data_IF_680601411452
#
_entry.id   IF_680601411452
#
_cell.length_a   1.000
_cell.length_b   1.000
_cell.length_c   1.000
_cell.angle_alpha   90.00
_cell.angle_beta   90.00
_cell.angle_gamma   90.00
#
_symmetry.space_group_name_H-M   'P 1'
#
loop_
_entity.id
_entity.type
_entity.pdbx_description
1 polymer ?
#
# COMPACT_ATOMS: atom_id res chain seq x y z
N UNK A 1 -0.89 -24.53 11.87
CA UNK A 1 -0.31 -23.45 11.85
C UNK A 1 -1.17 -22.35 10.93
N UNK A 2 -2.33 -22.95 10.56
CA UNK A 2 -3.64 -22.00 9.72
C UNK A 2 -5.15 -23.14 10.37
N UNK A 3 -5.05 -23.43 11.53
CA UNK A 3 -5.87 -24.25 12.43
C UNK A 3 -6.69 -22.75 13.07
N UNK A 4 -8.19 -23.88 13.10
CA UNK A 4 -9.24 -22.49 13.87
C UNK A 4 -8.55 -22.14 15.18
N UNK A 5 -9.21 -21.29 15.85
CA UNK A 5 -8.99 -20.32 17.10
C UNK A 5 -9.64 -21.47 18.66
N UNK A 6 -8.43 -22.13 19.41
CA UNK A 6 -8.66 -22.98 19.98
C UNK A 6 -7.74 -24.06 20.22
N UNK A 7 -7.48 -24.78 18.93
CA UNK A 7 -6.91 -26.00 18.57
C UNK A 7 -5.81 -25.94 18.30
N UNK A 8 -4.37 -26.51 18.79
CA UNK A 8 -3.34 -26.33 18.71
C UNK A 8 -2.84 -27.50 18.18
N UNK A 9 -2.67 -28.19 16.95
CA UNK A 9 -1.92 -29.93 16.60
C UNK A 9 -0.57 -29.54 17.49
N UNK A 10 -0.07 -30.41 17.63
CA UNK A 10 1.85 -31.38 17.87
C UNK A 10 2.34 -30.53 17.08
N UNK A 11 2.08 -30.62 15.41
CA UNK A 11 2.74 -30.38 14.81
C UNK A 11 3.22 -28.74 14.51
N UNK A 12 2.33 -27.81 14.90
CA UNK A 12 2.21 -26.38 15.17
C UNK A 12 3.42 -26.22 16.32
N UNK A 13 2.94 -26.92 17.49
CA UNK A 13 3.58 -27.34 18.68
C UNK A 13 5.18 -27.33 18.48
N UNK A 14 5.33 -28.49 18.06
CA UNK A 14 6.70 -28.60 17.34
C UNK A 14 7.50 -27.74 16.82
N UNK A 15 6.69 -27.32 15.38
CA UNK A 15 7.28 -25.91 14.90
C UNK A 15 7.77 -24.29 15.93
N UNK A 16 6.45 -24.63 16.75
CA UNK A 16 6.63 -23.08 17.64
C UNK A 16 7.94 -23.28 18.42
N UNK A 17 8.39 -24.83 19.20
CA UNK A 17 9.16 -25.17 20.02
C UNK A 17 10.36 -24.98 19.10
N UNK A 18 10.77 -25.53 17.72
CA UNK A 18 12.14 -25.16 16.94
C UNK A 18 12.03 -23.69 16.78
N UNK A 19 11.06 -23.10 16.71
CA UNK A 19 11.14 -21.07 16.37
C UNK A 19 11.70 -20.25 17.57
N UNK A 20 11.00 -21.50 18.77
CA UNK A 20 11.87 -20.34 20.28
C UNK A 20 13.64 -20.88 20.40
N UNK A 21 13.74 -22.54 19.99
CA UNK A 21 14.91 -22.61 20.62
C UNK A 21 16.22 -22.40 19.64
N UNK A 22 15.53 -22.08 18.14
CA UNK A 22 16.51 -21.66 17.18
C UNK A 22 16.65 -20.01 16.27
N UNK A 23 15.48 -19.68 16.60
CA UNK A 23 15.54 -18.01 16.48
C UNK A 23 16.51 -17.14 17.39
N UNK A 24 16.95 -16.45 16.75
CA UNK A 24 17.75 -15.01 17.13
C UNK A 24 17.08 -14.78 18.28
N UNK A 25 17.80 -14.25 19.38
CA UNK A 25 17.19 -13.52 20.91
C UNK A 25 16.81 -12.16 20.41
N UNK A 26 17.76 -11.91 19.02
CA UNK A 26 17.34 -10.37 19.11
C UNK A 26 16.79 -10.48 17.18
N UNK A 27 15.89 -11.18 16.83
CA UNK A 27 15.53 -11.05 15.32
C UNK A 27 15.36 -9.85 14.44
N UNK A 28 15.94 -9.47 13.30
CA UNK A 28 15.96 -8.40 12.37
C UNK A 28 14.51 -8.57 12.09
N UNK A 29 13.62 -7.56 11.31
CA UNK A 29 12.69 -7.69 10.49
C UNK A 29 12.26 -8.74 9.72
N UNK A 30 12.72 -9.04 9.11
CA UNK A 30 12.75 -10.36 7.82
C UNK A 30 14.20 -12.00 8.25
N UNK A 31 13.92 -11.56 9.59
CA UNK A 31 14.50 -13.00 10.26
C UNK A 31 13.84 -14.61 10.07
N UNK A 32 12.17 -13.84 10.18
CA UNK A 32 11.63 -14.86 10.41
C UNK A 32 11.15 -15.66 8.41
N UNK A 33 11.14 -14.95 7.69
CA UNK A 33 10.77 -15.15 6.39
C UNK A 33 10.83 -16.24 5.79
N UNK A 34 12.17 -16.81 5.69
CA UNK A 34 12.11 -18.19 5.52
C UNK A 34 11.63 -19.20 6.19
N UNK A 35 11.26 -19.08 7.19
CA UNK A 35 11.00 -20.50 8.02
C UNK A 35 9.39 -19.94 8.34
N UNK A 36 8.69 -19.21 7.31
CA UNK A 36 7.11 -19.40 7.44
C UNK A 36 6.49 -20.00 6.92
N UNK A 37 5.58 -21.00 7.31
CA UNK A 37 4.73 -21.85 6.54
C UNK A 37 4.07 -21.41 5.00
N UNK A 38 4.47 -21.91 4.25
CA UNK A 38 3.53 -22.01 2.51
C UNK A 38 2.08 -21.89 2.81
N UNK A 39 1.19 -21.34 2.24
CA UNK A 39 0.05 -20.45 2.11
C UNK A 39 -0.63 -22.02 2.03
N UNK A 40 -1.68 -22.56 2.46
CA UNK A 40 -2.40 -23.89 2.52
C UNK A 40 -3.28 -23.69 1.55
N UNK A 41 -3.23 -25.01 0.51
CA UNK A 41 -3.96 -25.02 -0.83
C UNK A 41 -5.54 -25.80 -0.24
N UNK A 42 -6.40 -25.43 -0.11
CA UNK A 42 -7.42 -26.04 0.13
C UNK A 42 -8.39 -26.88 -0.62
N UNK A 43 -8.70 -28.12 -0.62
CA UNK A 43 -9.40 -29.15 -1.42
C UNK A 43 -10.77 -28.15 -2.31
N UNK A 44 -10.98 -28.95 -3.40
CA UNK A 44 -11.82 -28.35 -4.14
C UNK A 44 -13.41 -28.68 -3.24
N UNK A 45 -13.72 -29.32 -2.90
CA UNK A 45 -14.26 -30.07 -2.26
C UNK A 45 -15.40 -29.36 -0.75
N UNK A 46 -13.44 -28.95 0.08
CA UNK A 46 -13.84 -28.28 1.16
C UNK A 46 -14.15 -26.74 0.48
N UNK A 47 -13.71 -26.18 -0.64
CA UNK A 47 -14.15 -24.77 -1.11
C UNK A 47 -14.98 -24.59 -1.42
N UNK A 48 -15.95 -25.42 -2.67
CA UNK A 48 -17.43 -25.78 -2.92
C UNK A 48 -18.17 -25.85 -1.77
N UNK A 49 -18.02 -26.44 -0.98
CA UNK A 49 -18.87 -26.55 0.17
C UNK A 49 -18.96 -25.16 1.40
N UNK A 50 -17.82 -24.43 1.38
CA UNK A 50 -17.51 -23.34 2.05
C UNK A 50 -18.55 -22.00 1.41
N UNK A 51 -18.39 -22.36 -0.10
CA UNK A 51 -18.50 -21.30 -1.20
C UNK A 51 -20.41 -21.45 -0.87
N UNK A 52 -20.78 -22.86 -1.26
CA UNK A 52 -22.62 -22.96 -0.73
C UNK A 52 -22.74 -22.51 0.27
N UNK A 53 -21.95 -22.66 1.41
CA UNK A 53 -22.47 -22.03 3.03
C UNK A 53 -22.69 -20.84 2.82
N UNK A 54 -22.12 -20.34 2.02
CA UNK A 54 -21.70 -18.75 1.90
C UNK A 54 -22.54 -17.87 1.21
N UNK A 55 -23.18 -18.58 0.16
CA UNK A 55 -24.70 -17.63 -0.38
C UNK A 55 -25.83 -18.04 -0.22
N UNK A 56 -26.25 -19.35 0.35
CA UNK A 56 -27.19 -19.96 1.30
C UNK A 56 -28.27 -18.86 1.65
N UNK A 57 -27.61 -17.73 2.41
CA UNK A 57 -28.79 -16.90 2.82
C UNK A 57 -28.96 -15.40 1.92
N UNK A 58 -28.25 -15.85 0.92
CA UNK A 58 -28.28 -14.42 0.20
C UNK A 58 -29.49 -15.05 -1.43
N UNK A 59 -29.39 -16.27 -1.62
CA UNK A 59 -29.87 -16.52 -2.95
C UNK A 59 -31.81 -17.28 -2.21
N UNK A 60 -32.41 -17.23 -3.65
CA UNK A 60 -33.93 -18.03 -3.26
C UNK A 60 -33.67 -19.88 -3.55
N UNK A 61 -34.21 -20.56 -2.98
CA UNK A 61 -34.01 -21.92 -2.87
C UNK A 61 -34.02 -22.62 -4.47
N UNK A 62 -34.47 -22.09 -5.71
CA UNK A 62 -34.35 -21.81 -6.95
C UNK A 62 -32.78 -22.17 -7.23
N UNK A 63 -32.56 -20.69 -7.27
CA UNK A 63 -31.73 -20.45 -7.08
C UNK A 63 -30.39 -21.13 -6.75
N UNK A 64 -30.31 -21.38 -5.57
CA UNK A 64 -29.64 -22.03 -4.58
C UNK A 64 -29.03 -23.21 -5.32
N UNK A 65 -30.64 -23.84 -5.53
CA UNK A 65 -30.55 -25.49 -6.13
C UNK A 65 -29.79 -25.16 -7.63
N UNK A 66 -29.92 -24.55 -8.37
CA UNK A 66 -28.73 -24.22 -9.17
C UNK A 66 -27.74 -23.88 -8.84
N UNK A 67 -27.17 -23.45 -8.32
CA UNK A 67 -26.24 -23.08 -8.18
C UNK A 67 -25.27 -24.54 -7.43
N UNK A 68 -25.65 -25.34 -6.46
CA UNK A 68 -25.47 -26.64 -5.87
C UNK A 68 -25.23 -27.17 -7.10
N UNK A 69 -25.85 -27.18 -7.74
CA UNK A 69 -25.49 -28.55 -9.13
C UNK A 69 -24.66 -27.76 -10.08
N UNK A 70 -24.68 -26.70 -10.09
CA UNK A 70 -23.27 -26.10 -11.13
C UNK A 70 -21.44 -26.64 -10.20
N UNK A 71 -21.73 -26.03 -8.95
CA UNK A 71 -21.03 -26.62 -7.81
C UNK A 71 -20.22 -28.27 -7.80
N UNK A 72 -21.07 -28.42 -7.81
CA UNK A 72 -21.41 -30.26 -7.78
C UNK A 72 -20.68 -31.16 -9.55
N UNK A 73 -21.41 -30.52 -10.39
CA UNK A 73 -20.38 -30.73 -11.59
C UNK A 73 -19.01 -30.12 -11.94
N UNK A 74 -18.71 -28.82 -11.17
CA UNK A 74 -17.26 -28.48 -11.42
C UNK A 74 -16.63 -29.18 -10.48
N UNK A 75 -17.14 -29.68 -9.32
CA UNK A 75 -16.08 -30.65 -8.31
C UNK A 75 -15.68 -31.99 -8.96
N UNK A 76 -16.76 -32.77 -10.51
CA UNK A 76 -16.34 -33.88 -10.80
C UNK A 76 -15.85 -33.46 -12.00
N UNK A 77 -16.12 -32.35 -12.65
CA UNK A 77 -15.23 -31.74 -14.11
C UNK A 77 -14.25 -31.34 -14.02
N UNK A 78 -14.29 -29.84 -13.95
CA UNK A 78 -12.96 -29.04 -14.08
C UNK A 78 -12.35 -28.90 -12.69
N UNK A 79 -12.69 -28.70 -11.99
CA UNK A 79 -12.00 -28.63 -10.28
C UNK A 79 -11.13 -29.34 -10.30
N UNK A 80 -10.88 -30.88 -10.62
CA UNK A 80 -9.51 -31.59 -10.87
C UNK A 80 -8.68 -31.31 -11.45
N UNK A 81 -8.38 -30.49 -12.55
CA UNK A 81 -8.15 -30.34 -13.79
C UNK A 81 -7.16 -28.96 -13.20
N UNK A 82 -8.44 -27.81 -12.82
CA UNK A 82 -7.85 -26.96 -12.42
C UNK A 82 -6.51 -26.82 -11.00
N UNK A 83 -7.09 -27.71 -10.02
CA UNK A 83 -6.43 -28.08 -8.57
C UNK A 83 -5.16 -28.50 -8.81
N UNK A 84 -4.90 -29.63 -10.10
CA UNK A 84 -3.63 -29.93 -10.42
C UNK A 84 -2.62 -28.89 -10.55
N UNK A 85 -3.29 -28.08 -11.66
CA UNK A 85 -2.17 -27.18 -11.97
C UNK A 85 -2.00 -25.90 -10.70
N UNK A 86 -2.81 -25.86 -9.67
CA UNK A 86 -2.92 -25.09 -8.94
C UNK A 86 -1.72 -25.51 -7.74
N UNK A 87 -1.74 -26.76 -7.68
CA UNK A 87 -0.61 -28.04 -6.71
C UNK A 87 0.34 -27.85 -7.52
N UNK A 88 1.06 -27.71 -8.85
CA UNK A 88 2.02 -27.25 -9.84
C UNK A 88 2.46 -25.95 -8.93
N UNK A 89 1.76 -25.19 -9.40
CA UNK A 89 1.99 -23.68 -9.03
C UNK A 89 2.44 -23.69 -6.97
N UNK A 90 1.73 -24.13 -6.77
CA UNK A 90 1.78 -24.32 -4.97
C UNK A 90 3.25 -24.78 -4.62
N UNK A 91 3.35 -26.10 -5.49
CA UNK A 91 4.95 -26.41 -5.17
C UNK A 91 5.90 -25.72 -5.41
N UNK A 92 6.42 -24.66 -6.47
CA UNK A 92 6.87 -23.55 -7.12
C UNK A 92 7.19 -22.25 -6.18
N UNK A 93 6.12 -22.36 -5.75
CA UNK A 93 5.94 -20.86 -5.20
C UNK A 93 5.49 -20.75 -3.83
N UNK A 94 6.42 -19.66 -3.05
CA UNK A 94 6.78 -19.54 -1.57
C UNK A 94 5.02 -19.23 -0.95
N UNK A 95 4.32 -18.47 -1.80
CA UNK A 95 2.81 -18.27 -1.87
C UNK A 95 2.33 -18.11 -3.48
N UNK A 96 1.34 -19.29 -4.06
CA UNK A 96 0.53 -19.42 -5.05
C UNK A 96 -0.54 -18.12 -5.12
N UNK A 97 -1.38 -17.19 -4.17
CA UNK A 97 -1.84 -16.48 -4.66
C UNK A 97 -1.47 -14.88 -4.65
N UNK A 98 -0.36 -14.55 -4.02
CA UNK A 98 0.28 -13.33 -4.35
C UNK A 98 0.84 -12.81 -5.14
N UNK A 99 0.88 -13.49 -6.33
CA UNK A 99 1.57 -12.65 -7.39
C UNK A 99 0.14 -12.18 -8.39
N UNK A 100 -0.60 -13.20 -8.32
CA UNK A 100 -1.97 -13.40 -8.62
C UNK A 100 -3.00 -12.02 -8.03
N UNK A 101 -3.09 -12.01 -6.71
CA UNK A 101 -3.99 -11.13 -6.53
C UNK A 101 -2.87 -9.92 -6.15
N UNK A 102 -1.96 -9.91 -6.55
CA UNK A 102 -1.46 -8.53 -6.73
C UNK A 102 -1.68 -8.08 -8.39
N UNK A 103 -1.40 -9.22 -8.81
CA UNK A 103 -1.70 -8.68 -11.26
C UNK A 103 -3.10 -8.35 -11.00
N UNK A 104 -4.22 -8.94 -10.59
CA UNK A 104 -5.32 -9.60 -11.14
C UNK A 104 -6.66 -8.17 -10.15
N UNK A 105 -6.17 -8.21 -8.99
CA UNK A 105 -7.18 -7.50 -8.10
C UNK A 105 -6.66 -6.06 -8.22
N UNK A 106 -5.39 -5.62 -8.17
CA UNK A 106 -4.80 -5.00 -8.10
C UNK A 106 -4.73 -3.76 -9.11
N UNK A 107 -3.28 -4.89 -9.72
CA UNK A 107 -2.54 -3.76 -11.22
C UNK A 107 -3.72 -3.80 -12.28
N UNK A 108 -4.25 -4.59 -12.50
CA UNK A 108 -5.24 -4.69 -13.78
C UNK A 108 -6.52 -4.21 -13.81
N UNK A 109 -6.81 -3.80 -13.13
CA UNK A 109 -7.92 -2.88 -12.46
C UNK A 109 -7.84 -1.51 -13.14
N UNK A 110 -8.72 -1.07 -13.89
CA UNK A 110 -8.69 0.30 -14.99
C UNK A 110 -9.23 1.65 -14.34
N UNK A 111 -10.32 0.82 -13.27
CA UNK A 111 -10.88 2.01 -12.77
C UNK A 111 -10.31 3.19 -11.72
N UNK A 112 -10.51 4.32 -11.18
CA UNK A 112 -10.12 5.33 -10.16
C UNK A 112 -9.63 4.75 -9.41
N UNK A 113 -8.35 4.64 -8.84
CA UNK A 113 -7.66 3.81 -7.21
C UNK A 113 -7.97 4.50 -6.31
N UNK A 114 -8.32 6.19 -6.52
CA UNK A 114 -8.20 7.20 -5.57
C UNK A 114 -9.79 6.61 -4.57
N UNK A 115 -10.60 6.26 -5.00
CA UNK A 115 -11.77 5.82 -4.38
C UNK A 115 -11.70 4.14 -4.49
N UNK A 116 -11.85 3.50 -5.06
CA UNK A 116 -11.65 2.01 -5.43
C UNK A 116 -10.80 1.03 -4.61
N UNK A 117 -9.83 1.77 -4.84
CA UNK A 117 -8.27 0.73 -3.87
C UNK A 117 -7.58 1.69 -2.74
N UNK A 118 -7.56 2.71 -3.03
CA UNK A 118 -6.39 3.44 -2.13
C UNK A 118 -7.41 3.52 -1.03
N UNK A 119 -6.21 3.01 0.12
CA UNK A 119 -7.01 3.49 1.86
C UNK A 119 -6.56 4.31 2.49
N UNK A 120 -7.38 5.08 3.43
CA UNK A 120 -6.51 6.44 3.95
C UNK A 120 -6.65 6.20 5.61
N UNK A 121 -5.42 6.19 6.27
CA UNK A 121 -5.36 6.47 7.77
C UNK A 121 -5.32 7.51 8.22
N UNK A 122 -6.27 8.03 9.05
CA UNK A 122 -6.27 9.28 9.88
C UNK A 122 -5.98 9.06 11.16
N UNK A 123 -5.26 9.63 11.74
CA UNK A 123 -4.57 9.50 13.29
C UNK A 123 -5.80 10.71 14.16
N UNK A 124 -6.70 10.13 14.33
CA UNK A 124 -8.13 10.99 15.00
C UNK A 124 -7.42 10.55 16.66
N UNK A 125 -7.29 12.27 16.65
CA UNK A 125 -7.82 12.63 18.10
C UNK A 125 -6.98 12.27 19.45
N UNK A 126 -5.57 12.58 19.77
CA UNK A 126 -5.19 12.31 21.00
C UNK A 126 -4.45 13.82 21.62
N UNK A 127 -3.66 14.73 21.02
CA UNK A 127 -2.56 15.21 20.86
C UNK A 127 -2.25 16.33 19.82
N UNK A 128 -2.41 17.45 20.07
CA UNK A 128 -2.17 18.18 18.90
C UNK A 128 -1.22 19.14 19.72
N UNK A 129 0.48 18.75 19.03
CA UNK A 129 1.77 19.24 19.69
C UNK A 129 1.81 20.98 19.67
N UNK A 130 1.62 21.17 18.54
CA UNK A 130 1.39 22.52 17.91
C UNK A 130 0.93 22.68 17.00
N UNK A 131 0.06 23.99 16.78
CA UNK A 131 -0.41 24.33 15.70
C UNK A 131 -0.04 25.24 14.55
N UNK A 132 1.45 25.42 14.81
CA UNK A 132 1.92 25.29 13.28
C UNK A 132 2.54 23.95 12.38
N UNK A 133 1.43 24.50 10.95
CA UNK A 133 1.67 23.23 10.13
C UNK A 133 3.30 23.07 9.93
N UNK A 134 3.41 23.71 9.62
CA UNK A 134 5.21 23.76 9.09
C UNK A 134 5.93 22.57 9.95
N UNK A 135 5.95 23.25 11.33
CA UNK A 135 6.86 22.17 12.42
C UNK A 135 6.43 21.43 12.80
N UNK A 136 4.85 20.80 12.49
CA UNK A 136 3.91 19.45 12.48
C UNK A 136 5.06 18.31 11.38
N UNK A 137 4.39 19.33 10.08
CA UNK A 137 5.18 18.49 8.87
C UNK A 137 6.31 17.96 9.19
N UNK A 138 7.67 18.97 9.27
CA UNK A 138 8.88 18.35 9.53
C UNK A 138 8.74 17.47 10.83
N UNK A 139 8.31 17.42 11.71
CA UNK A 139 8.98 16.68 12.87
C UNK A 139 7.67 15.11 12.18
N UNK A 140 6.91 15.24 11.71
CA UNK A 140 6.01 13.95 10.75
C UNK A 140 7.52 13.35 9.64
N UNK A 141 7.85 14.06 9.07
CA UNK A 141 9.11 13.83 8.30
C UNK A 141 10.13 13.09 8.87
N UNK A 142 10.27 13.99 9.85
CA UNK A 142 11.83 13.03 10.45
C UNK A 142 11.41 11.91 11.29
N UNK A 143 10.41 11.71 12.01
CA UNK A 143 9.52 10.32 12.06
C UNK A 143 9.45 9.44 11.30
N UNK A 144 9.01 9.41 9.93
CA UNK A 144 8.85 8.97 8.84
C UNK A 144 10.62 8.86 8.41
N UNK A 145 11.64 9.17 8.58
CA UNK A 145 12.64 9.22 7.68
C UNK A 145 13.55 8.00 8.56
N UNK A 146 12.98 8.65 10.03
CA UNK A 146 13.68 7.19 11.25
C UNK A 146 13.19 5.80 10.98
N UNK A 147 11.96 6.10 11.02
CA UNK A 147 11.06 4.64 10.46
C UNK A 147 11.52 3.87 9.43
N UNK A 148 11.86 4.49 8.18
CA UNK A 148 12.08 4.36 7.22
C UNK A 148 13.88 3.93 7.23
N UNK A 149 14.79 4.45 8.41
CA UNK A 149 15.96 4.08 8.36
C UNK A 149 15.80 2.82 9.52
N UNK A 150 15.02 2.66 10.30
CA UNK A 150 14.65 1.10 11.07
C UNK A 150 14.43 0.12 10.29
N UNK A 151 13.69 0.33 8.87
CA UNK A 151 13.19 -0.73 8.25
C UNK A 151 14.37 -1.23 7.46
N UNK A 152 15.09 -0.82 6.82
CA UNK A 152 16.89 -0.75 5.91
C UNK A 152 17.38 -1.32 7.18
N UNK A 153 17.52 -1.02 8.03
CA UNK A 153 18.92 -1.80 9.25
C UNK A 153 17.80 -3.19 9.92
N UNK A 154 16.53 -3.46 9.40
CA UNK A 154 15.94 -4.18 10.43
C UNK A 154 15.62 -3.87 11.52
N UNK A 155 15.78 -2.81 12.48
CA UNK A 155 15.53 -2.60 13.86
C UNK A 155 14.50 -2.90 14.09
N UNK A 156 13.21 -2.90 13.30
CA UNK A 156 11.76 -3.05 13.56
C UNK A 156 11.95 -4.72 13.57
N UNK A 157 11.26 -4.75 14.72
CA UNK A 157 10.73 -6.13 15.65
C UNK A 157 9.51 -6.86 14.99
N UNK A 158 9.62 -8.36 14.30
CA UNK A 158 8.86 -8.70 13.86
C UNK A 158 7.40 -8.86 14.39
N UNK A 159 6.24 -8.81 13.78
CA UNK A 159 5.02 -9.08 14.16
C UNK A 159 4.76 -10.21 14.81
N UNK A 160 4.39 -10.84 15.68
CA UNK A 160 3.58 -12.08 16.10
C UNK A 160 2.38 -12.07 16.66
N UNK A 161 1.89 -12.69 15.50
CA UNK A 161 0.51 -13.28 15.82
C UNK A 161 0.08 -14.25 17.12
N UNK A 162 -1.03 -13.57 17.94
CA UNK A 162 -0.70 -14.44 19.18
C UNK A 162 0.51 -13.90 20.38
N UNK A 163 1.63 -13.52 19.95
CA UNK A 163 2.67 -13.57 20.89
C UNK A 163 3.87 -14.60 20.17
N UNK A 164 3.47 -15.71 19.44
CA UNK A 164 4.41 -16.80 19.46
C UNK A 164 4.10 -17.37 17.66
N UNK A 165 3.27 -16.76 16.99
CA UNK A 165 3.29 -16.68 15.59
C UNK A 165 4.07 -15.82 14.45
N UNK A 166 5.00 -15.47 13.94
CA UNK A 166 5.73 -14.72 13.06
C UNK A 166 4.79 -14.34 11.94
N UNK A 167 4.19 -13.10 11.96
CA UNK A 167 3.59 -13.19 10.75
C UNK A 167 4.58 -12.11 9.84
N UNK A 168 4.33 -12.27 8.11
CA UNK A 168 5.50 -12.28 6.76
C UNK A 168 5.24 -10.29 7.00
N UNK A 169 6.59 -9.89 6.69
CA UNK A 169 6.73 -8.84 6.74
C UNK A 169 7.51 -8.69 5.28
N UNK A 170 7.25 -9.05 4.14
CA UNK A 170 7.20 -8.32 2.93
C UNK A 170 7.18 -6.99 2.68
N UNK A 171 5.43 -6.84 3.10
CA UNK A 171 4.95 -5.36 2.92
C UNK A 171 5.79 -4.44 3.54
N UNK A 172 6.62 -4.47 4.09
CA UNK A 172 7.53 -3.39 4.93
C UNK A 172 8.68 -2.57 3.56
N UNK A 173 8.63 -3.78 2.69
CA UNK A 173 9.64 -3.89 1.61
C UNK A 173 9.02 -2.08 0.70
N UNK A 174 7.94 -2.36 0.67
CA UNK A 174 7.08 -1.16 -0.46
C UNK A 174 6.97 -0.12 0.60
N UNK A 175 6.62 0.26 1.73
CA UNK A 175 6.00 1.34 2.33
C UNK A 175 7.27 2.58 1.88
N UNK A 176 8.16 2.64 1.63
CA UNK A 176 9.14 3.91 1.42
C UNK A 176 9.38 3.65 -0.40
N UNK A 177 9.96 4.62 -1.17
CA UNK A 177 10.82 4.72 -2.09
C UNK A 177 9.54 3.89 -3.06
N UNK A 178 8.39 3.83 -3.00
CA UNK A 178 7.87 2.98 -4.21
C UNK A 178 6.45 3.69 -4.42
N UNK A 179 6.70 3.86 -5.56
CA UNK A 179 5.35 4.33 -6.52
C UNK A 179 4.64 3.36 -7.81
N UNK A 180 3.40 3.39 -7.77
CA UNK A 180 2.48 2.68 -8.88
C UNK A 180 2.79 3.70 -10.06
N UNK A 181 3.30 2.61 -11.39
CA UNK A 181 3.59 3.38 -12.44
C UNK A 181 1.81 2.71 -13.23
N UNK A 182 1.29 3.93 -14.20
CA UNK A 182 0.09 3.45 -14.69
C UNK A 182 0.21 2.42 -16.32
N UNK A 183 0.39 1.67 -16.54
CA UNK A 183 -0.07 1.34 -18.29
C UNK A 183 -1.42 1.10 -18.32
N UNK A 184 -1.20 1.18 -19.78
CA UNK A 184 -2.68 0.92 -20.90
C UNK A 184 -3.47 -0.99 -19.92
N UNK A 185 -2.93 -1.77 -19.89
CA UNK A 185 -3.57 -3.21 -20.01
C UNK A 185 -3.28 -2.89 -18.27
N UNK A 186 -2.42 -3.14 -17.28
CA UNK A 186 -1.65 -3.54 -16.40
C UNK A 186 -0.82 -2.38 -15.69
N UNK A 187 -0.77 -1.61 -14.26
CA UNK A 187 -0.11 -0.78 -13.89
C UNK A 187 1.35 -2.11 -13.32
N UNK A 188 2.46 -1.59 -12.99
CA UNK A 188 3.18 -2.08 -12.37
C UNK A 188 3.50 -0.75 -10.73
N UNK A 189 3.96 -1.58 -10.24
CA UNK A 189 4.92 -1.33 -9.05
C UNK A 189 6.31 -0.97 -9.21
N UNK A 190 6.68 -0.04 -8.65
CA UNK A 190 7.98 0.35 -9.19
C UNK A 190 8.73 1.12 -7.59
N UNK A 191 10.05 -0.05 -7.33
CA UNK A 191 10.59 0.10 -5.96
C UNK A 191 12.05 0.96 -5.84
N UNK A 192 12.21 1.60 -5.42
CA UNK A 192 13.74 2.08 -5.65
C UNK A 192 14.63 1.77 -4.15
N UNK A 193 15.45 1.47 -3.81
CA UNK A 193 16.31 1.28 -3.21
C UNK A 193 17.03 2.52 -2.52
N UNK A 194 17.33 3.48 -3.00
CA UNK A 194 18.11 4.87 -2.29
C UNK A 194 16.87 5.69 -2.78
N UNK A 195 16.16 6.36 -2.68
CA UNK A 195 15.40 7.86 -2.84
C UNK A 195 16.04 8.95 -2.23
N UNK A 196 16.77 9.59 -2.21
CA UNK A 196 17.25 10.68 -1.95
C UNK A 196 16.55 12.10 -1.60
N UNK A 197 15.59 12.33 -1.74
CA UNK A 197 14.29 13.55 -1.37
C UNK A 197 13.25 13.21 -1.36
N UNK A 198 12.17 14.03 -0.59
CA UNK A 198 10.87 13.92 -0.47
C UNK A 198 10.14 14.28 -1.84
N UNK A 199 8.78 14.63 -2.58
CA UNK A 199 8.12 15.32 -3.25
C UNK A 199 6.95 16.28 -2.34
N UNK A 200 6.86 17.88 -2.28
CA UNK A 200 5.91 18.30 -1.54
C UNK A 200 5.31 18.89 -2.22
N UNK A 201 3.97 18.65 -2.48
CA UNK A 201 3.13 19.21 -2.97
C UNK A 201 2.06 20.11 -2.15
N UNK A 202 1.80 21.66 -2.88
CA UNK A 202 0.88 22.91 -2.31
C UNK A 202 0.98 23.38 -3.25
N UNK A 203 -1.12 23.76 -3.02
CA UNK A 203 -1.09 24.51 -4.42
C UNK A 203 -1.32 24.34 -5.67
N UNK A 204 -1.01 23.06 -5.90
CA UNK A 204 -0.75 21.90 -7.20
C UNK A 204 0.65 21.81 -7.71
N UNK A 205 1.75 22.72 -6.92
CA UNK A 205 3.07 22.64 -7.26
C UNK A 205 3.96 21.27 -6.61
N UNK A 206 4.76 21.03 -7.14
CA UNK A 206 5.55 20.00 -6.63
C UNK A 206 6.76 20.24 -6.72
N UNK A 207 7.19 20.37 -5.02
CA UNK A 207 9.21 20.72 -4.65
C UNK A 207 9.44 19.37 -4.57
N UNK A 208 11.12 19.39 -5.06
CA UNK A 208 11.93 18.87 -4.60
C UNK A 208 12.69 19.35 -3.49
N UNK A 209 12.11 17.99 -1.96
CA UNK A 209 12.97 18.83 -0.95
C UNK A 209 13.96 17.64 -0.60
N UNK A 210 15.40 17.74 -0.74
CA UNK A 210 16.56 16.98 -0.32
C UNK A 210 16.42 16.27 1.15
N UNK A 211 16.55 15.24 1.62
CA UNK A 211 16.93 14.29 2.48
C UNK A 211 18.24 15.25 3.20
N UNK A 212 19.36 15.53 2.34
CA UNK A 212 20.60 15.82 3.06
C UNK A 212 21.11 16.45 2.23
N UNK A 213 22.17 17.25 2.86
CA UNK A 213 22.71 18.50 2.23
C UNK A 213 24.59 18.27 2.80
N UNK A 214 25.36 18.55 2.09
CA UNK A 214 26.62 18.36 2.36
C UNK A 214 26.92 17.01 2.96
N UNK A 215 26.12 15.71 2.82
CA UNK A 215 25.96 14.26 3.55
C UNK A 215 25.19 14.54 5.14
N UNK A 216 25.15 15.95 5.49
CA UNK A 216 24.38 15.88 6.58
C UNK A 216 22.65 15.62 6.59
N UNK A 217 21.89 14.60 7.19
CA UNK A 217 20.68 14.79 7.25
C UNK A 217 19.83 15.56 7.76
N UNK A 218 19.02 15.74 7.40
CA UNK A 218 18.29 17.36 7.69
C UNK A 218 17.54 17.16 8.94
N UNK A 219 17.71 18.30 10.24
CA UNK A 219 16.75 18.36 11.07
C UNK A 219 15.58 18.98 11.07
N UNK A 220 14.59 18.41 12.22
CA UNK A 220 13.24 19.04 11.74
C UNK A 220 13.04 20.72 11.67
N UNK A 221 13.87 21.50 12.55
CA UNK A 221 14.08 22.92 11.66
C UNK A 221 14.39 23.23 10.40
N UNK A 222 15.38 22.41 10.00
CA UNK A 222 15.95 22.41 8.82
C UNK A 222 14.64 22.41 7.79
N UNK A 223 14.02 21.07 7.66
CA UNK A 223 12.39 20.45 7.32
C UNK A 223 11.89 22.27 7.32
N UNK A 224 11.24 22.43 8.60
CA UNK A 224 10.74 23.54 8.75
C UNK A 224 10.80 24.83 8.18
N UNK A 225 11.94 25.20 8.06
CA UNK A 225 12.43 26.22 7.26
C UNK A 225 11.90 25.95 5.78
N UNK A 226 12.36 25.07 5.00
CA UNK A 226 11.78 24.83 3.54
C UNK A 226 10.46 24.52 3.70
N UNK A 227 9.80 24.09 4.68
CA UNK A 227 8.23 23.84 4.13
C UNK A 227 7.63 25.49 4.66
N UNK A 228 8.29 26.49 5.24
CA UNK A 228 8.10 27.88 5.80
C UNK A 228 7.83 28.22 4.37
N UNK A 229 9.15 28.12 3.73
CA UNK A 229 9.78 28.55 2.25
C UNK A 229 8.29 28.55 0.80
N UNK A 230 7.89 27.12 1.39
CA UNK A 230 7.24 26.95 0.01
C UNK A 230 5.79 26.88 0.68
N UNK A 231 5.28 27.41 2.09
CA UNK A 231 4.60 27.91 2.23
C UNK A 231 4.10 29.81 1.59
N UNK A 232 5.23 30.11 1.62
CA UNK A 232 5.36 31.67 1.52
C UNK A 232 5.45 31.65 0.16
N UNK A 233 5.70 31.08 -1.14
CA UNK A 233 6.00 31.13 -2.18
C UNK A 233 5.02 31.59 -2.71
N UNK A 234 5.36 32.99 -3.64
CA UNK A 234 3.85 34.08 -4.17
C UNK A 234 3.31 33.47 -5.09
N UNK A 235 3.93 32.48 -5.89
CA UNK A 235 3.88 32.05 -7.17
C UNK A 235 2.53 31.41 -7.66
N UNK A 236 1.70 32.21 -8.19
CA UNK A 236 0.38 31.73 -8.73
C UNK A 236 -0.01 31.27 -10.10
N UNK A 237 -0.30 29.49 -9.67
CA UNK A 237 -0.42 28.36 -10.57
C UNK A 237 -1.32 28.51 -11.30
N UNK A 238 -0.99 28.65 -12.96
CA UNK A 238 -2.32 28.37 -13.84
C UNK A 238 -3.52 27.84 -13.45
N UNK A 239 -4.47 27.43 -13.94
CA UNK A 239 -5.60 26.67 -13.37
C UNK A 239 -5.39 25.65 -13.88
N UNK A 240 -4.23 25.07 -14.92
CA UNK A 240 -4.32 23.53 -15.40
C UNK A 240 -2.90 23.06 -14.46
N UNK A 241 -1.95 23.86 -13.83
CA UNK A 241 -0.67 23.60 -12.78
C UNK A 241 -1.51 23.01 -11.83
N UNK A 242 -2.68 23.80 -11.23
CA UNK A 242 -3.27 23.64 -10.47
C UNK A 242 -3.99 22.29 -10.22
N UNK A 243 -4.71 21.78 -11.31
CA UNK A 243 -4.88 20.07 -11.15
C UNK A 243 -4.34 19.35 -12.00
N UNK A 244 -3.15 19.43 -12.09
CA UNK A 244 -2.01 18.65 -12.65
C UNK A 244 -2.06 17.32 -11.98
N UNK A 245 -1.90 16.95 -10.70
CA UNK A 245 -1.95 15.50 -9.55
C UNK A 245 -3.37 14.81 -9.78
N UNK A 246 -4.72 15.62 -10.27
CA UNK A 246 -5.76 15.16 -10.13
C UNK A 246 -5.69 14.11 -12.06
N UNK A 247 -4.70 13.90 -12.75
CA UNK A 247 -4.84 12.87 -13.99
C UNK A 247 -4.37 12.04 -13.12
N UNK A 248 -3.51 11.73 -11.62
CA UNK A 248 -3.13 10.61 -10.78
C UNK A 248 -4.67 10.06 -10.21
N UNK A 249 -5.78 10.74 -10.11
CA UNK A 249 -6.96 10.21 -9.73
C UNK A 249 -7.73 9.66 -10.76
N UNK A 250 -7.67 10.08 -11.92
CA UNK A 250 -8.75 9.78 -12.78
C UNK A 250 -8.46 8.10 -13.23
N UNK A 251 -9.33 7.13 -14.45
CA UNK A 251 -9.34 5.95 -15.17
C UNK A 251 -7.34 5.60 -15.31
N UNK A 252 -7.56 4.53 -15.63
CA UNK A 252 -5.23 4.36 -15.16
C UNK A 252 -5.27 3.96 -16.70
N UNK A 253 -5.66 3.51 -17.72
CA UNK A 253 -5.85 3.57 -19.15
C UNK A 253 -5.97 5.20 -19.98
N UNK A 254 -6.65 5.73 -19.58
CA UNK A 254 -6.34 7.72 -19.76
C UNK A 254 -5.13 8.04 -18.90
N UNK A 255 -5.14 7.78 -17.75
CA UNK A 255 -3.55 8.34 -17.21
C UNK A 255 -2.85 7.64 -17.81
N UNK A 256 -2.50 6.71 -18.25
CA UNK A 256 -1.34 5.77 -18.77
C UNK A 256 -0.97 6.10 -19.83
N UNK A 257 -2.32 6.94 -20.86
CA UNK A 257 -2.34 7.18 -22.25
C UNK A 257 -1.40 8.75 -22.17
N UNK A 258 -2.27 9.45 -21.79
CA UNK A 258 -1.85 10.65 -20.87
C UNK A 258 -0.09 11.18 -20.85
N UNK A 259 0.18 9.87 -19.73
CA UNK A 259 1.49 10.18 -18.80
C UNK A 259 2.59 9.51 -20.63
N UNK A 260 2.31 8.52 -21.04
CA UNK A 260 2.99 8.61 -22.28
C UNK A 260 3.23 9.54 -23.25
N UNK A 261 2.09 10.49 -23.41
CA UNK A 261 2.07 11.13 -24.29
C UNK A 261 2.71 12.24 -23.89
N UNK A 262 2.47 12.93 -22.76
CA UNK A 262 3.17 14.40 -22.71
C UNK A 262 4.42 14.24 -21.10
N UNK A 263 4.44 12.76 -20.45
CA UNK A 263 5.52 12.75 -19.80
C UNK A 263 6.61 11.80 -20.09
N UNK A 264 6.88 11.49 -21.48
CA UNK A 264 7.51 10.70 -22.05
C UNK A 264 9.29 11.38 -22.40
N UNK A 265 9.40 12.38 -22.84
CA UNK A 265 10.64 13.10 -22.87
C UNK A 265 10.34 14.38 -22.49
N UNK A 266 11.58 14.87 -22.84
CA UNK A 266 12.05 16.80 -22.15
C UNK A 266 11.72 17.04 -20.43
N UNK A 267 11.52 18.16 -20.46
CA UNK A 267 11.34 18.62 -18.49
C UNK A 267 10.37 17.46 -18.05
N UNK A 268 9.25 17.59 -18.35
CA UNK A 268 8.03 16.79 -17.45
C UNK A 268 8.60 15.33 -17.18
N UNK A 269 9.05 14.93 -18.63
CA UNK A 269 9.82 13.21 -17.57
C UNK A 269 10.87 13.87 -16.75
N UNK A 270 11.57 14.82 -16.75
CA UNK A 270 12.92 14.72 -15.44
C UNK A 270 11.84 15.24 -14.45
N UNK A 271 10.76 15.65 -14.54
CA UNK A 271 9.76 16.26 -13.36
C UNK A 271 8.87 15.20 -12.78
N UNK A 272 8.11 14.20 -13.75
CA UNK A 272 8.12 13.41 -13.07
C UNK A 272 8.61 12.07 -12.83
N UNK A 273 9.84 11.39 -13.12
CA UNK A 273 10.71 10.54 -12.73
C UNK A 273 11.25 11.37 -11.21
N UNK A 274 10.91 12.80 -11.08
CA UNK A 274 11.00 13.07 -9.55
C UNK A 274 10.45 13.01 -8.79
N UNK A 275 9.14 13.29 -9.18
CA UNK A 275 7.92 13.14 -8.77
C UNK A 275 7.47 11.44 -7.89
N UNK A 276 8.18 10.19 -9.43
CA UNK A 276 7.82 9.30 -8.77
C UNK A 276 8.78 8.40 -8.04
N UNK A 277 9.77 9.01 -7.85
CA UNK A 277 11.31 8.71 -7.25
C UNK A 277 11.63 9.42 -5.55
N UNK A 278 10.39 9.42 -5.22
CA UNK A 278 10.51 10.37 -4.19
C UNK A 278 10.28 9.26 -2.91
N UNK A 279 11.00 9.64 -1.66
CA UNK A 279 10.74 8.37 -0.59
C UNK A 279 9.61 8.16 -0.50
N UNK A 280 8.65 9.64 0.02
CA UNK A 280 7.43 9.61 -0.36
C UNK A 280 6.90 10.89 -0.50
N UNK A 281 5.36 10.83 -0.96
CA UNK A 281 5.14 12.53 -0.93
C UNK A 281 4.39 13.13 0.30
N UNK A 282 4.48 14.64 0.33
CA UNK A 282 4.29 15.31 1.53
C UNK A 282 3.67 16.18 0.84
N UNK A 283 1.62 16.54 1.56
CA UNK A 283 0.94 17.22 1.23
C UNK A 283 0.15 18.46 2.12
N UNK A 284 1.26 19.62 1.89
CA UNK A 284 0.94 20.94 2.57
C UNK A 284 -1.06 21.65 2.08
N UNK A 285 -1.42 21.30 2.95
CA UNK A 285 -2.98 21.39 2.51
C UNK A 285 -3.22 22.88 3.00
N UNK A 286 -4.01 24.03 2.61
CA UNK A 286 -4.45 25.09 3.17
C UNK A 286 -5.87 25.20 3.94
N UNK A 287 -6.18 24.09 3.68
CA UNK A 287 -7.60 23.97 4.50
C UNK A 287 -7.42 22.96 5.51
N UNK A 288 -8.09 24.01 7.04
CA UNK A 288 -8.12 23.60 8.56
C UNK A 288 -9.27 22.31 8.49
N UNK A 289 -9.05 21.08 8.76
CA UNK A 289 -9.75 19.90 8.94
C UNK A 289 -10.32 19.85 10.25
N UNK A 290 -11.68 19.74 10.44
CA UNK A 290 -12.16 19.68 11.90
C UNK A 290 -12.77 18.03 11.67
N UNK A 291 -12.46 17.40 12.74
CA UNK A 291 -13.57 16.33 12.68
C UNK A 291 -14.82 16.11 13.08
N UNK A 292 -15.23 16.18 11.50
CA UNK A 292 -17.00 15.93 11.83
C UNK A 292 -17.06 15.06 10.29
N UNK A 293 -18.14 14.73 10.20
CA UNK A 293 -19.27 13.64 8.98
C UNK A 293 -18.69 14.40 7.84
N UNK A 294 -19.13 15.87 7.87
CA UNK A 294 -18.93 16.61 6.89
C UNK A 294 -17.54 16.66 5.92
N UNK A 295 -16.42 17.06 6.82
CA UNK A 295 -15.39 16.57 6.62
C UNK A 295 -14.72 15.69 6.39
N UNK A 296 -15.48 14.44 6.84
CA UNK A 296 -14.66 13.40 6.25
C UNK A 296 -15.43 12.93 4.81
N UNK A 297 -16.70 13.40 4.74
CA UNK A 297 -17.26 13.09 3.45
C UNK A 297 -16.49 14.61 2.27
N UNK A 298 -16.39 15.64 2.73
CA UNK A 298 -16.06 16.66 1.55
C UNK A 298 -13.73 15.93 1.56
N UNK A 299 -13.70 14.95 2.00
CA UNK A 299 -12.16 13.62 2.02
C UNK A 299 -12.35 12.40 1.12
N UNK A 300 -13.37 12.03 1.20
CA UNK A 300 -13.82 10.89 0.57
C UNK A 300 -14.74 11.40 -0.82
N UNK A 301 -15.56 12.44 -1.46
CA UNK A 301 -16.53 12.33 -1.96
C UNK A 301 -16.82 13.62 -2.80
N UNK A 302 -15.86 14.77 -2.92
CA UNK A 302 -16.06 16.14 -3.84
C UNK A 302 -14.74 16.63 -3.80
N UNK A 303 -14.44 16.92 -5.13
CA UNK A 303 -13.60 17.21 -5.69
C UNK A 303 -12.21 16.27 -5.98
N UNK A 304 -11.74 16.24 -7.00
CA UNK A 304 -10.59 15.40 -7.13
C UNK A 304 -9.33 16.50 -7.00
N UNK A 305 -9.14 16.88 -5.47
CA UNK A 305 -8.28 17.58 -4.45
C UNK A 305 -7.38 17.21 -5.55
N UNK A 306 -5.57 18.25 -5.54
CA UNK A 306 -4.97 18.33 -6.32
C UNK A 306 -4.11 17.45 -5.67
N UNK A 307 -3.99 16.17 -5.39
CA UNK A 307 -3.20 15.20 -4.61
C UNK A 307 -2.85 14.43 -6.02
N UNK A 308 -1.73 13.48 -5.34
CA UNK A 308 -0.47 12.48 -6.26
C UNK A 308 -1.11 10.95 -5.70
N UNK A 309 -2.09 10.91 -6.33
CA UNK A 309 -2.88 9.34 -5.75
C UNK A 309 -1.93 7.70 -6.27
N UNK A 310 -0.84 7.82 -6.60
CA UNK A 310 0.11 7.02 -7.02
C UNK A 310 0.87 6.23 -6.05
N UNK A 311 1.33 6.93 -4.90
CA UNK A 311 2.08 6.92 -3.82
C UNK A 311 1.14 6.83 -2.52
N UNK A 312 1.83 5.77 -1.66
CA UNK A 312 1.81 5.44 -0.19
C UNK A 312 1.48 7.11 0.25
N UNK A 313 0.08 7.35 -0.10
CA UNK A 313 0.12 8.97 0.56
C UNK A 313 0.26 9.44 2.34
N UNK A 314 0.95 9.96 2.45
CA UNK A 314 1.02 10.24 3.76
C UNK A 314 0.26 11.96 3.84
N UNK A 315 -1.33 11.57 4.59
CA UNK A 315 -1.70 12.70 4.51
C UNK A 315 -1.56 13.52 5.79
N UNK A 316 -1.81 15.24 6.00
CA UNK A 316 -1.21 16.22 6.39
C UNK A 316 -2.61 15.54 7.97
N UNK A 317 -1.86 16.60 9.16
CA UNK A 317 -2.77 16.35 10.08
C UNK A 317 -2.62 18.17 10.62
#
# INVERSE_FOLDING_TARGET
MYEPRGKVSWKTTLWMAVMKTFCAKKPGLYSYQGSLPNMPLPSVKDTTARYLRSVKGLLEDEEYNRIAKLAEDFEKEQGPKFQRYLYLKWLWSTNYVSDWWEEYVYLRGRSPIMVNSNYYGMDVIACQPTYIQTARAANMCVGLLKFRRQLDREEVKPIMGSGTVPLCSWQYERVFNTTRIPGVESDRLVHLNDSRHITVLHRGRFYKVPLQVNGTTLAACDFEKQFTAILEDDYEPTKAELHLPALTAGDRTPWATARKRFFSSGCNKTSLDTIEGAAFMLVLDDDEFDYNEESVRKMLKDEPLPKWYEEANIRKQ
#
